data_IF_572631424540
#
_entry.id   IF_572631424540
#
_cell.length_a   1.000
_cell.length_b   1.000
_cell.length_c   1.000
_cell.angle_alpha   90.00
_cell.angle_beta   90.00
_cell.angle_gamma   90.00
#
_symmetry.space_group_name_H-M   'P 1'
#
loop_
_entity.id
_entity.type
_entity.pdbx_description
1 polymer ?
#
# COMPACT_ATOMS: atom_id res chain seq x y z
N UNK A 1 53.71 42.07 -18.98
CA UNK A 1 52.85 40.82 -18.40
C UNK A 1 53.42 40.32 -18.90
N UNK A 2 54.33 38.91 -17.42
CA UNK A 2 55.31 37.94 -18.08
C UNK A 2 54.63 36.87 -18.22
N UNK A 3 55.19 35.82 -18.89
CA UNK A 3 54.37 34.71 -19.46
C UNK A 3 54.16 33.89 -18.62
N UNK A 4 54.25 33.78 -17.03
CA UNK A 4 54.02 33.50 -15.65
C UNK A 4 52.46 33.58 -15.82
N UNK A 5 52.40 35.20 -15.78
CA UNK A 5 51.07 35.54 -14.49
C UNK A 5 49.94 35.22 -15.91
N UNK A 6 50.30 34.38 -17.20
CA UNK A 6 49.07 34.56 -18.34
C UNK A 6 48.71 32.98 -18.10
N UNK A 7 49.94 32.23 -17.85
CA UNK A 7 49.94 30.89 -17.39
C UNK A 7 49.11 30.43 -16.11
N UNK A 8 49.07 31.68 -15.46
CA UNK A 8 47.72 31.24 -14.09
C UNK A 8 47.17 31.56 -14.40
N UNK A 9 46.57 32.73 -15.04
CA UNK A 9 45.16 33.07 -15.43
C UNK A 9 44.82 32.08 -16.21
N UNK A 10 45.15 31.66 -17.21
CA UNK A 10 44.56 30.33 -17.53
C UNK A 10 44.34 29.11 -17.06
N UNK A 11 45.27 28.96 -16.40
CA UNK A 11 44.99 27.73 -15.06
C UNK A 11 43.43 28.35 -13.94
N UNK A 12 43.96 29.48 -13.57
CA UNK A 12 42.14 30.00 -12.80
C UNK A 12 40.83 29.87 -13.46
N UNK A 13 41.11 30.13 -15.41
CA UNK A 13 39.99 30.74 -15.89
C UNK A 13 39.32 28.92 -15.89
N UNK A 14 40.39 28.31 -16.54
CA UNK A 14 39.87 26.64 -16.81
C UNK A 14 39.47 25.98 -15.50
N UNK A 15 40.10 26.15 -14.22
CA UNK A 15 39.21 25.31 -12.82
C UNK A 15 38.13 26.38 -12.84
N UNK A 16 37.77 27.72 -13.16
CA UNK A 16 36.37 28.05 -12.53
C UNK A 16 35.22 27.90 -13.79
N UNK A 17 36.03 27.53 -14.99
CA UNK A 17 35.13 26.82 -15.91
C UNK A 17 34.33 25.68 -15.82
N UNK A 18 35.56 24.49 -15.26
CA UNK A 18 35.36 23.22 -14.80
C UNK A 18 34.30 23.09 -13.64
N UNK A 19 34.55 24.26 -12.38
CA UNK A 19 33.80 24.66 -11.15
C UNK A 19 32.63 24.84 -11.37
N UNK A 20 32.69 25.61 -12.54
CA UNK A 20 31.22 26.04 -13.48
C UNK A 20 30.26 24.82 -14.02
N UNK A 21 30.78 24.05 -14.38
CA UNK A 21 30.74 23.09 -15.53
C UNK A 21 29.99 21.91 -14.68
N UNK A 22 30.68 21.64 -13.28
CA UNK A 22 30.03 20.94 -12.15
C UNK A 22 28.53 21.59 -11.41
N UNK A 23 28.35 22.12 -12.57
CA UNK A 23 27.06 21.84 -11.72
C UNK A 23 26.52 20.88 -10.98
N UNK A 24 26.43 20.12 -10.14
CA UNK A 24 25.71 18.50 -9.72
C UNK A 24 24.31 18.79 -10.68
N UNK A 25 24.20 18.07 -11.65
CA UNK A 25 23.05 18.15 -12.18
C UNK A 25 21.88 17.00 -10.78
N UNK A 26 21.69 18.38 -10.23
CA UNK A 26 20.49 18.61 -9.26
C UNK A 26 19.57 18.43 -10.60
N UNK A 27 19.28 16.82 -10.61
CA UNK A 27 18.32 15.97 -11.05
C UNK A 27 17.02 16.75 -10.71
N UNK A 28 16.46 18.12 -11.24
CA UNK A 28 14.89 17.73 -11.09
C UNK A 28 14.26 16.82 -11.29
N UNK A 29 14.62 15.88 -10.38
CA UNK A 29 13.62 14.29 -10.31
C UNK A 29 12.75 15.29 -10.18
N UNK A 30 11.55 15.00 -11.23
CA UNK A 30 10.23 14.87 -11.37
C UNK A 30 9.74 14.37 -9.94
N UNK A 31 9.44 15.17 -9.13
CA UNK A 31 9.21 14.70 -7.71
C UNK A 31 7.65 14.19 -8.16
N UNK A 32 7.58 12.80 -8.21
CA UNK A 32 7.21 11.76 -8.74
C UNK A 32 5.74 12.04 -7.64
N UNK A 33 4.76 11.98 -8.28
CA UNK A 33 3.53 12.35 -7.17
C UNK A 33 2.58 11.02 -6.64
N UNK A 34 1.93 10.99 -5.75
CA UNK A 34 1.25 9.63 -5.50
C UNK A 34 0.91 8.84 -6.34
N UNK A 35 0.04 9.32 -7.16
CA UNK A 35 -0.52 8.64 -8.01
C UNK A 35 0.25 8.20 -9.67
N UNK A 36 1.89 8.27 -9.11
CA UNK A 36 2.90 7.55 -10.15
C UNK A 36 3.22 6.25 -9.59
N UNK A 37 3.08 6.39 -8.18
CA UNK A 37 3.13 4.91 -7.35
C UNK A 37 2.05 3.69 -7.44
N UNK A 38 2.67 2.84 -7.39
CA UNK A 38 1.42 1.51 -6.77
C UNK A 38 1.25 1.66 -4.91
N UNK A 39 0.51 1.03 -4.78
CA UNK A 39 0.46 0.33 -3.36
C UNK A 39 1.90 -0.15 -2.74
N UNK A 40 1.78 -1.07 -3.64
CA UNK A 40 2.89 -2.09 -2.92
C UNK A 40 4.27 -1.12 -2.87
N UNK A 41 4.64 0.18 -4.19
CA UNK A 41 6.06 0.80 -3.85
C UNK A 41 5.07 2.09 -2.87
N UNK A 42 4.29 2.25 -2.56
CA UNK A 42 3.77 3.32 -1.68
C UNK A 42 4.32 2.47 0.15
N UNK A 43 4.14 1.52 -0.04
CA UNK A 43 3.96 0.50 1.38
C UNK A 43 5.93 0.09 1.59
N UNK A 44 6.58 0.26 0.89
CA UNK A 44 8.05 0.19 0.84
C UNK A 44 8.96 1.46 0.39
N UNK A 45 8.06 2.59 0.79
CA UNK A 45 8.61 3.54 1.44
C UNK A 45 9.15 3.63 2.60
N UNK A 46 10.23 4.91 2.83
CA UNK A 46 10.10 4.99 4.46
C UNK A 46 9.26 6.08 4.82
N UNK A 47 8.89 5.62 5.68
CA UNK A 47 7.20 6.57 6.63
C UNK A 47 7.44 8.12 6.24
N UNK A 48 9.01 8.84 6.91
CA UNK A 48 8.73 10.19 6.67
C UNK A 48 8.19 10.80 4.75
N UNK A 49 8.97 9.00 3.93
CA UNK A 49 8.33 9.93 2.31
C UNK A 49 6.98 9.10 2.30
N UNK A 50 6.46 8.33 2.87
CA UNK A 50 5.14 8.33 2.52
C UNK A 50 4.43 9.57 3.08
N UNK A 51 4.36 10.08 3.95
CA UNK A 51 3.98 11.35 4.69
C UNK A 51 4.41 12.63 4.08
N UNK A 52 5.60 12.88 3.21
CA UNK A 52 5.84 13.67 2.02
C UNK A 52 5.21 13.65 0.91
N UNK A 53 4.40 12.49 0.77
CA UNK A 53 3.45 12.19 -0.30
C UNK A 53 2.27 12.24 0.29
N UNK A 54 1.63 12.29 1.72
CA UNK A 54 0.37 12.50 1.86
C UNK A 54 -0.25 11.23 2.17
N UNK A 55 0.61 9.89 1.63
CA UNK A 55 0.40 8.49 2.36
C UNK A 55 0.54 8.31 3.50
N UNK A 56 -0.56 7.24 4.27
CA UNK A 56 -0.64 7.05 5.35
C UNK A 56 -0.70 5.70 5.87
N UNK A 57 -0.80 4.91 6.54
CA UNK A 57 -0.70 3.45 6.96
C UNK A 57 -1.83 3.65 8.50
N UNK A 58 -2.55 3.65 8.74
CA UNK A 58 -3.09 3.68 9.73
C UNK A 58 -3.30 2.57 10.62
N UNK A 59 -3.99 1.12 10.11
CA UNK A 59 -3.52 0.25 10.89
C UNK A 59 -2.90 -0.91 9.98
N UNK A 60 -2.68 -1.83 10.11
CA UNK A 60 -2.12 -3.61 9.90
C UNK A 60 -2.64 -4.46 10.51
N UNK A 61 -3.33 -5.32 9.81
CA UNK A 61 -4.35 -6.57 10.63
C UNK A 61 -3.92 -7.63 9.57
N UNK A 62 -2.36 -8.51 10.51
CA UNK A 62 -1.92 -9.41 9.29
C UNK A 62 -3.21 -10.67 9.40
N UNK A 63 -3.22 -11.36 8.22
CA UNK A 63 -4.35 -12.62 8.45
C UNK A 63 -3.34 -13.85 7.82
N UNK A 64 -3.89 -15.03 8.66
CA UNK A 64 -3.56 -16.14 8.85
C UNK A 64 -4.65 -16.73 8.84
N UNK A 65 -5.29 -17.61 7.49
CA UNK A 65 -5.75 -18.29 7.06
C UNK A 65 -5.93 -19.79 6.76
N UNK A 66 -6.18 -20.67 7.71
CA UNK A 66 -5.85 -21.97 7.50
C UNK A 66 -6.91 -22.70 6.25
N UNK A 67 -6.20 -23.36 5.34
CA UNK A 67 -7.36 -23.55 4.39
C UNK A 67 -6.89 -25.71 4.33
N UNK A 68 -8.14 -25.96 4.38
CA UNK A 68 -8.28 -27.73 4.82
C UNK A 68 -8.64 -28.45 3.36
N UNK A 69 -8.33 -29.63 3.15
CA UNK A 69 -8.66 -30.25 2.69
C UNK A 69 -10.02 -30.72 1.99
N UNK A 70 -10.58 -31.06 0.79
CA UNK A 70 -11.80 -31.60 0.65
C UNK A 70 -12.82 -32.27 1.74
N UNK A 71 -12.51 -32.93 2.03
CA UNK A 71 -13.19 -33.69 3.89
C UNK A 71 -13.19 -32.87 4.87
N UNK A 72 -11.89 -31.67 5.04
CA UNK A 72 -12.03 -30.91 6.41
C UNK A 72 -11.24 -31.53 7.24
N UNK A 73 -10.20 -32.47 7.18
CA UNK A 73 -10.04 -33.04 7.83
C UNK A 73 -8.34 -32.84 8.39
N UNK A 74 -7.48 -31.91 7.51
CA UNK A 74 -6.16 -31.51 7.78
C UNK A 74 -6.15 -30.65 6.66
N UNK A 75 -5.68 -29.23 7.78
CA UNK A 75 -4.72 -28.10 7.31
C UNK A 75 -3.96 -28.34 6.34
N UNK A 76 -3.95 -27.72 4.61
CA UNK A 76 -2.69 -28.11 3.55
C UNK A 76 -1.91 -26.95 3.37
N UNK A 77 -3.16 -26.16 3.28
CA UNK A 77 -2.18 -24.69 3.18
C UNK A 77 -2.45 -23.69 4.31
N UNK A 78 -2.38 -22.37 3.91
CA UNK A 78 -2.76 -21.04 4.31
C UNK A 78 -2.79 -19.57 3.57
N UNK A 79 -3.74 -19.09 3.89
CA UNK A 79 -3.40 -17.86 3.45
C UNK A 79 -2.99 -16.67 4.31
N UNK A 80 -1.78 -16.25 4.18
CA UNK A 80 -0.83 -15.26 4.50
C UNK A 80 -1.10 -13.92 4.30
N UNK A 81 -1.34 -13.22 4.68
CA UNK A 81 -1.49 -11.57 4.13
C UNK A 81 -1.87 -10.41 5.15
N UNK A 82 -2.39 -9.64 4.48
CA UNK A 82 -2.54 -7.91 5.39
C UNK A 82 -3.67 -7.49 5.18
N UNK A 83 -4.98 -7.30 5.79
CA UNK A 83 -5.51 -6.05 5.51
C UNK A 83 -5.55 -4.50 6.40
N UNK A 84 -5.44 -3.60 5.32
CA UNK A 84 -4.96 -2.13 5.62
C UNK A 84 -6.04 -1.12 5.86
N UNK A 85 -5.65 -0.57 6.86
CA UNK A 85 -6.35 1.23 6.37
C UNK A 85 -5.25 2.12 6.29
N UNK A 86 -5.62 2.74 5.08
CA UNK A 86 -4.94 3.67 4.36
C UNK A 86 -5.63 4.86 4.66
N UNK A 87 -5.09 6.31 4.61
CA UNK A 87 -5.51 7.61 4.27
C UNK A 87 -4.48 7.94 3.49
N UNK A 88 -4.88 8.51 2.56
CA UNK A 88 -4.26 9.50 1.38
C UNK A 88 -4.57 11.02 1.56
N UNK A 89 -4.26 12.19 1.11
CA UNK A 89 -4.61 13.14 0.78
C UNK A 89 -5.26 13.38 -0.64
N UNK A 90 -5.28 12.54 -1.02
CA UNK A 90 -6.03 12.72 -2.46
C UNK A 90 -7.40 12.04 -2.81
N UNK A 91 -7.01 10.53 -1.85
CA UNK A 91 -8.33 10.16 -2.17
C UNK A 91 -8.49 10.05 -0.56
N UNK A 92 -8.74 10.19 0.24
CA UNK A 92 -8.93 10.41 1.31
C UNK A 92 -8.86 8.25 2.54
N UNK A 93 -9.99 8.15 3.23
CA UNK A 93 -9.63 6.92 3.59
C UNK A 93 -9.73 5.73 2.65
N UNK A 94 -9.38 4.64 2.79
CA UNK A 94 -9.06 3.06 1.74
C UNK A 94 -8.64 1.97 2.73
N UNK A 95 -9.21 0.64 2.28
CA UNK A 95 -8.63 -0.34 2.30
C UNK A 95 -7.80 -0.71 1.72
N UNK A 96 -7.01 -1.57 1.93
CA UNK A 96 -5.92 -2.38 1.28
C UNK A 96 -5.89 -3.77 1.40
N UNK A 97 -6.33 -4.46 0.68
CA UNK A 97 -5.98 -6.13 1.46
C UNK A 97 -4.71 -6.85 0.13
N UNK A 98 -3.78 -7.72 1.17
CA UNK A 98 -2.86 -8.47 0.02
C UNK A 98 -2.90 -9.68 0.72
N UNK A 99 -2.53 -10.62 0.00
CA UNK A 99 -1.85 -12.06 0.31
C UNK A 99 -1.85 -12.92 -0.44
N UNK A 100 -0.88 -14.26 -0.26
CA UNK A 100 -0.64 -15.42 -0.76
C UNK A 100 -1.11 -16.54 -0.07
N UNK A 101 -1.26 -17.68 -1.17
CA UNK A 101 -1.17 -18.96 -0.85
C UNK A 101 0.53 -19.49 -0.05
N UNK A 102 0.05 -20.26 0.80
CA UNK A 102 1.57 -20.54 1.47
C UNK A 102 1.34 -22.02 1.99
N UNK A 103 1.73 -23.29 1.47
CA UNK A 103 1.63 -24.59 1.75
C UNK A 103 2.18 -25.25 0.84
N UNK A 104 1.71 -26.77 0.66
CA UNK A 104 2.42 -27.83 -0.27
C UNK A 104 1.04 -28.08 -0.72
N UNK A 105 0.97 -27.84 -2.35
CA UNK A 105 -0.55 -28.33 -2.82
C UNK A 105 -1.18 -27.02 -3.85
N UNK A 106 -2.11 -27.36 -4.84
CA UNK A 106 -2.45 -26.55 -5.93
C UNK A 106 -3.60 -25.86 -5.55
N UNK A 107 -3.46 -25.45 -3.87
CA UNK A 107 -4.89 -24.77 -3.62
C UNK A 107 -4.49 -23.22 -4.35
N UNK A 108 -5.53 -22.92 -4.69
CA UNK A 108 -5.74 -21.57 -5.53
C UNK A 108 -6.65 -21.17 -5.10
N UNK A 109 -6.69 -19.97 -5.04
CA UNK A 109 -7.83 -18.69 -4.64
C UNK A 109 -8.30 -18.26 -5.55
N UNK A 110 -9.53 -18.80 -6.30
CA UNK A 110 -10.12 -18.01 -7.00
C UNK A 110 -10.75 -17.36 -7.46
N UNK A 111 -11.33 -16.69 -6.22
CA UNK A 111 -11.77 -15.30 -5.72
C UNK A 111 -11.77 -14.94 -4.21
N UNK A 112 -11.93 -13.51 -4.35
CA UNK A 112 -11.96 -13.11 -2.75
C UNK A 112 -13.26 -11.92 -2.88
N UNK A 113 -14.23 -12.14 -2.13
CA UNK A 113 -15.14 -11.10 -2.40
C UNK A 113 -15.77 -10.66 -0.65
N UNK A 114 -15.76 -9.76 -0.55
CA UNK A 114 -16.02 -9.29 0.95
C UNK A 114 -16.47 -7.87 1.27
N UNK A 115 -16.71 -7.12 2.04
CA UNK A 115 -16.70 -5.70 2.49
C UNK A 115 -16.04 -4.92 3.70
N UNK A 116 -15.49 -3.90 2.79
CA UNK A 116 -14.71 -3.15 4.03
C UNK A 116 -15.96 -2.31 4.52
N UNK A 117 -16.03 -2.01 5.98
CA UNK A 117 -16.90 -1.09 6.58
C UNK A 117 -16.48 -0.18 7.60
N UNK A 118 -16.75 1.34 7.94
CA UNK A 118 -16.02 2.18 8.78
C UNK A 118 -17.56 2.91 9.32
N UNK A 119 -17.04 3.39 10.66
CA UNK A 119 -18.22 4.34 11.21
C UNK A 119 -17.37 5.61 12.11
N UNK A 120 -17.93 6.38 11.43
CA UNK A 120 -17.14 7.62 11.91
C UNK A 120 -18.20 8.34 13.12
N UNK A 121 -18.30 8.14 14.34
CA UNK A 121 -18.93 8.56 15.23
C UNK A 121 -19.15 9.82 15.76
N UNK A 122 -17.95 11.05 15.07
CA UNK A 122 -17.93 12.05 15.70
C UNK A 122 -18.85 13.25 14.59
N UNK A 123 -19.30 12.33 13.37
CA UNK A 123 -19.94 12.66 11.88
C UNK A 123 -21.47 11.87 11.87
N UNK A 124 -21.18 10.63 12.74
CA UNK A 124 -22.39 9.63 12.72
C UNK A 124 -22.34 9.35 11.26
N UNK A 125 -21.50 8.90 10.47
CA UNK A 125 -21.32 8.27 9.63
C UNK A 125 -21.03 6.78 9.53
N UNK A 126 -21.75 6.05 8.75
CA UNK A 126 -21.46 4.25 8.23
C UNK A 126 -21.27 4.41 6.90
N UNK A 127 -20.16 3.84 6.69
CA UNK A 127 -20.11 3.15 5.08
C UNK A 127 -20.03 1.94 5.03
N UNK A 128 -20.50 1.19 3.29
CA UNK A 128 -20.23 0.13 3.46
C UNK A 128 -19.24 0.04 2.12
N UNK A 129 -18.34 -0.72 1.75
CA UNK A 129 -17.30 -0.41 0.25
C UNK A 129 -17.29 -2.21 -0.30
N UNK A 130 -18.05 -2.60 -0.39
CA UNK A 130 -18.38 -3.98 -1.35
C UNK A 130 -16.84 -3.82 -2.50
N UNK A 131 -15.97 -5.22 -2.38
CA UNK A 131 -15.03 -5.51 -3.53
C UNK A 131 -15.66 -6.92 -3.74
N UNK A 132 -14.71 -7.22 -5.21
CA UNK A 132 -14.39 -8.85 -5.32
C UNK A 132 -13.40 -8.41 -6.47
N UNK A 133 -12.65 -9.29 -6.31
CA UNK A 133 -11.32 -10.19 -7.58
C UNK A 133 -11.97 -11.27 -7.82
N UNK A 134 -11.85 -11.70 -8.91
CA UNK A 134 -11.92 -12.98 -9.86
C UNK A 134 -10.31 -13.17 -10.34
N UNK A 135 -10.40 -14.47 -10.85
CA UNK A 135 -9.47 -14.87 -11.64
C UNK A 135 -8.24 -14.16 -11.41
N UNK A 136 -7.73 -15.45 -9.53
CA UNK A 136 -6.36 -15.34 -9.36
C UNK A 136 -5.44 -15.92 -9.50
N UNK A 137 -4.11 -16.08 -10.40
CA UNK A 137 -3.76 -16.65 -10.98
C UNK A 137 -2.80 -17.78 -10.38
N UNK A 138 -2.36 -19.35 -10.14
CA UNK A 138 -1.41 -19.64 -9.33
C UNK A 138 -0.29 -19.07 -9.06
N UNK A 139 0.02 -18.42 -7.66
CA UNK A 139 1.29 -18.13 -7.33
C UNK A 139 1.26 -16.29 -7.52
N UNK A 140 -0.36 -16.13 -7.61
CA UNK A 140 -0.42 -14.70 -7.54
C UNK A 140 -0.50 -14.20 -6.07
N UNK A 141 -0.36 -12.80 -5.48
CA UNK A 141 -0.24 -12.18 -4.36
C UNK A 141 -2.14 -11.89 -4.68
N UNK A 142 -3.20 -12.04 -3.68
CA UNK A 142 -4.61 -11.09 -3.84
C UNK A 142 -4.25 -9.77 -3.63
N UNK A 143 -4.79 -9.03 -4.40
CA UNK A 143 -5.06 -7.34 -3.77
C UNK A 143 -6.42 -6.66 -4.27
N UNK A 144 -6.73 -5.89 -3.50
CA UNK A 144 -7.71 -5.37 -2.82
C UNK A 144 -7.38 -4.16 -3.15
N UNK A 145 -8.13 -3.03 -3.71
CA UNK A 145 -7.84 -1.38 -2.99
C UNK A 145 -9.29 -0.65 -3.18
N UNK A 146 -9.53 -0.67 -2.24
CA UNK A 146 -10.85 0.16 -1.95
C UNK A 146 -10.71 1.91 -1.72
N UNK A 147 -10.77 2.85 -2.29
CA UNK A 147 -11.20 4.11 -1.60
C UNK A 147 -12.52 4.81 -2.19
N UNK A 148 -12.69 5.37 -0.38
CA UNK A 148 -14.04 5.96 -0.09
C UNK A 148 -13.98 7.40 -0.91
N UNK A 149 -12.86 7.37 -0.92
CA UNK A 149 -12.90 9.49 -1.04
C UNK A 149 -13.96 10.47 0.14
N UNK A 150 -13.94 9.70 0.99
CA UNK A 150 -14.07 10.68 2.57
C UNK A 150 -12.99 10.99 3.25
N UNK A 151 -13.16 12.55 3.71
CA UNK A 151 -11.99 13.03 4.27
C UNK A 151 -12.60 13.74 5.49
N UNK A 152 -11.67 13.34 6.36
CA UNK A 152 -11.50 13.34 7.46
C UNK A 152 -10.90 14.26 8.24
N UNK A 153 -11.22 15.21 9.63
CA UNK A 153 -10.23 15.75 10.10
C UNK A 153 -9.48 15.60 10.80
N UNK A 154 -8.77 15.96 11.55
CA UNK A 154 -7.52 15.28 12.07
C UNK A 154 -8.03 15.16 13.50
N UNK A 155 -7.62 13.60 14.25
CA UNK A 155 -7.77 13.59 15.46
C UNK A 155 -9.33 12.72 15.35
N UNK A 156 -9.92 12.40 13.87
CA UNK A 156 -11.53 12.19 14.07
C UNK A 156 -11.19 10.38 14.41
N UNK A 157 -11.80 10.02 15.23
CA UNK A 157 -11.46 8.77 15.33
C UNK A 157 -12.83 7.58 14.80
N UNK A 158 -11.88 6.51 13.99
CA UNK A 158 -12.88 5.65 13.06
C UNK A 158 -13.21 4.14 13.59
N UNK A 159 -14.04 3.79 13.47
CA UNK A 159 -13.76 2.33 13.86
C UNK A 159 -14.07 1.24 12.52
N UNK A 160 -13.28 0.62 11.70
CA UNK A 160 -12.99 0.00 10.33
C UNK A 160 -12.95 -1.55 10.65
N UNK A 161 -13.67 -2.45 10.10
CA UNK A 161 -13.69 -3.59 10.31
C UNK A 161 -13.79 -4.44 8.14
N UNK A 162 -14.09 -5.61 8.30
CA UNK A 162 -13.66 -6.35 7.23
C UNK A 162 -14.56 -7.82 7.49
N UNK A 163 -15.05 -8.26 6.49
CA UNK A 163 -16.26 -9.50 6.25
C UNK A 163 -15.70 -9.94 4.67
N UNK A 164 -15.12 -11.12 4.58
CA UNK A 164 -14.74 -11.61 3.20
C UNK A 164 -14.66 -12.99 3.01
N UNK A 165 -14.78 -13.64 2.00
CA UNK A 165 -15.29 -14.97 1.44
C UNK A 165 -14.12 -15.05 0.69
N UNK A 166 -13.19 -16.00 0.59
CA UNK A 166 -12.21 -16.67 -0.27
C UNK A 166 -12.74 -17.92 -1.06
N UNK A 167 -13.10 -17.98 -2.20
CA UNK A 167 -13.39 -18.80 -3.30
C UNK A 167 -11.94 -19.69 -3.50
N UNK A 168 -12.08 -21.14 -2.94
CA UNK A 168 -10.52 -22.07 -2.67
C UNK A 168 -10.86 -23.05 -4.36
N UNK A 169 -9.81 -23.56 -5.00
CA UNK A 169 -10.27 -24.48 -6.24
C UNK A 169 -9.82 -25.68 -5.04
N UNK A 170 -11.01 -26.62 -5.83
CA UNK A 170 -11.41 -27.98 -5.14
C UNK A 170 -12.32 -27.87 -4.22
N UNK A 171 -12.31 -26.30 -4.08
CA UNK A 171 -13.74 -26.74 -2.32
C UNK A 171 -15.18 -25.84 -3.08
N UNK A 172 -16.03 -26.98 -2.53
CA UNK A 172 -17.08 -26.07 -2.60
C UNK A 172 -17.96 -25.17 -1.98
N UNK A 173 -17.23 -25.16 -0.28
CA UNK A 173 -17.14 -23.42 0.87
C UNK A 173 -16.27 -23.00 0.83
N UNK A 174 -16.81 -21.74 0.57
CA UNK A 174 -15.78 -20.57 0.76
C UNK A 174 -15.23 -20.34 2.23
N UNK A 175 -13.97 -19.88 2.15
CA UNK A 175 -13.63 -19.69 3.91
C UNK A 175 -14.06 -17.93 4.03
N UNK A 176 -14.63 -18.08 5.26
CA UNK A 176 -14.84 -16.68 5.69
C UNK A 176 -13.73 -15.93 6.39
N UNK A 177 -13.50 -14.90 6.77
CA UNK A 177 -12.33 -14.20 7.34
C UNK A 177 -12.79 -12.39 7.70
N UNK A 178 -12.67 -12.59 8.55
CA UNK A 178 -13.16 -11.17 9.31
C UNK A 178 -11.81 -10.44 10.02
N UNK A 179 -12.00 -9.33 10.34
CA UNK A 179 -11.13 -8.25 11.09
C UNK A 179 -11.85 -6.85 11.43
N UNK A 180 -11.32 -6.54 12.76
CA UNK A 180 -11.99 -4.75 12.85
C UNK A 180 -10.42 -4.27 13.39
N UNK A 181 -10.49 -3.06 13.62
CA UNK A 181 -9.47 -2.50 13.76
C UNK A 181 -10.15 -0.31 14.20
N UNK A 182 -9.30 0.03 14.83
CA UNK A 182 -9.54 1.05 15.45
C UNK A 182 -8.66 2.34 15.14
N UNK A 183 -8.49 3.54 14.07
CA UNK A 183 -7.57 4.27 13.96
C UNK A 183 -8.32 5.60 13.61
N UNK A 184 -6.87 6.63 13.90
CA UNK A 184 -7.00 7.91 13.84
C UNK A 184 -6.76 8.42 13.34
N UNK A 185 -7.37 9.48 12.57
CA UNK A 185 -6.64 10.83 11.69
C UNK A 185 -5.49 11.29 11.56
N UNK A 186 -4.46 10.65 11.01
CA UNK A 186 -3.07 11.84 11.55
C UNK A 186 -3.30 13.59 11.39
N UNK A 187 -2.65 13.93 11.83
CA UNK A 187 -1.83 15.29 11.43
C UNK A 187 -1.53 15.38 9.85
N UNK A 188 -1.78 15.90 9.22
CA UNK A 188 -1.51 15.90 7.88
C UNK A 188 -0.97 16.81 7.38
#
# INVERSE_FOLDING_TARGET
MTNKIKRLISILLVTVLFLLTIQPAFATGNKRKIDDYSIEELLNLSVQKQENLGFYVLAEVPMRIPVSNTDGSRVVSYIDGTWRVLYTKANGLGFYMSGTTVGIGPDLIKNVSGTDYYTSYSDNIERSCPFSTTALVPEQSIYNTTYTYDFYDVGTYLDCSVGCYFGVVGSSKPIYWSATTQVTIPKL
#
